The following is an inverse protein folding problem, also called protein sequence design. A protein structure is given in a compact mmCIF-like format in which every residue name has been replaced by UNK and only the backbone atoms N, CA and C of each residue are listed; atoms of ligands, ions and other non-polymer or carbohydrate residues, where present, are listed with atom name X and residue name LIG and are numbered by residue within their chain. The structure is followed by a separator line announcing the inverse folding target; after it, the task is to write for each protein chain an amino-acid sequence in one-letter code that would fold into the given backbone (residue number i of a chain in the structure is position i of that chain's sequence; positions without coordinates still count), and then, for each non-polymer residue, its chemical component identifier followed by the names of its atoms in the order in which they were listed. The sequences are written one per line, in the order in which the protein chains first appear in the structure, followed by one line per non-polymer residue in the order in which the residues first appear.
data_IF_802230818525
#
_entry.id   IF_802230818525
#
_cell.length_a   1.000
_cell.length_b   1.000
_cell.length_c   1.000
_cell.angle_alpha   90.00
_cell.angle_beta   90.00
_cell.angle_gamma   90.00
#
_symmetry.space_group_name_H-M   'P 1'
#
loop_
_entity.id
_entity.type
_entity.pdbx_description
1 polymer ?
#
# COMPACT_ATOMS: atom_id res chain seq x y z
N UNK A 1 -78.61 21.01 27.49
CA UNK A 1 -78.69 19.51 27.26
C UNK A 1 -78.43 19.03 26.32
N UNK A 2 -77.12 17.96 26.61
CA UNK A 2 -76.48 16.88 25.92
C UNK A 2 -75.23 17.44 24.77
N UNK A 3 -74.07 16.90 25.42
CA UNK A 3 -73.03 16.36 25.26
C UNK A 3 -72.70 15.59 24.20
N UNK A 4 -71.73 15.72 23.23
CA UNK A 4 -70.57 15.01 23.89
C UNK A 4 -69.33 15.21 23.22
N UNK A 5 -68.01 15.88 23.81
CA UNK A 5 -67.06 16.34 23.22
C UNK A 5 -66.19 14.81 22.81
N UNK A 6 -66.19 14.29 20.85
CA UNK A 6 -65.58 13.17 20.96
C UNK A 6 -63.51 13.15 21.15
N UNK A 7 -63.21 13.02 22.07
CA UNK A 7 -61.69 12.72 21.98
C UNK A 7 -61.05 11.40 20.71
N UNK A 8 -60.16 12.23 19.82
CA UNK A 8 -59.80 11.35 18.84
C UNK A 8 -58.26 11.08 19.38
N UNK A 9 -57.50 9.70 19.74
CA UNK A 9 -56.92 9.03 19.93
C UNK A 9 -55.77 9.63 19.25
N UNK A 10 -54.46 10.58 20.13
CA UNK A 10 -53.41 11.01 19.84
C UNK A 10 -52.23 9.83 19.20
N UNK A 11 -52.74 9.04 18.24
CA UNK A 11 -52.05 7.93 18.07
C UNK A 11 -51.56 7.89 16.69
N UNK A 12 -52.15 8.74 15.96
CA UNK A 12 -51.51 8.92 14.50
C UNK A 12 -50.15 9.43 14.37
N UNK A 13 -49.83 10.20 14.93
CA UNK A 13 -48.70 11.51 14.51
C UNK A 13 -47.62 10.71 15.46
N UNK A 14 -47.81 9.21 16.01
CA UNK A 14 -46.37 8.55 16.87
C UNK A 14 -46.05 7.60 15.46
N UNK A 15 -46.63 6.89 14.52
CA UNK A 15 -46.63 6.42 13.65
C UNK A 15 -45.99 6.72 12.12
N UNK A 16 -46.56 8.40 11.87
CA UNK A 16 -46.16 8.91 11.17
C UNK A 16 -44.44 9.34 11.56
N UNK A 17 -44.03 9.38 12.67
CA UNK A 17 -42.64 9.97 12.40
C UNK A 17 -41.72 8.66 12.91
N UNK A 18 -42.11 7.87 13.42
CA UNK A 18 -41.56 6.37 12.87
C UNK A 18 -41.46 5.73 11.59
N UNK A 19 -42.83 6.11 10.57
CA UNK A 19 -42.15 5.46 9.13
C UNK A 19 -41.36 6.70 8.64
N UNK A 20 -40.81 8.02 9.02
CA UNK A 20 -40.23 8.69 8.81
C UNK A 20 -38.87 8.86 8.88
N UNK A 21 -38.32 8.06 10.33
CA UNK A 21 -37.47 7.55 10.59
C UNK A 21 -36.63 6.66 10.13
N UNK A 22 -37.71 5.53 10.00
CA UNK A 22 -37.18 4.67 9.36
C UNK A 22 -36.58 4.17 7.67
N UNK A 23 -37.29 5.25 6.99
CA UNK A 23 -37.39 5.96 5.59
C UNK A 23 -35.46 6.86 5.67
N UNK A 24 -35.68 7.46 6.35
CA UNK A 24 -33.98 8.35 6.45
C UNK A 24 -33.13 7.88 6.97
N UNK A 25 -33.33 6.09 7.66
CA UNK A 25 -31.91 5.37 7.49
C UNK A 25 -31.78 4.55 6.31
N UNK A 26 -32.37 4.42 5.54
CA UNK A 26 -32.16 3.63 4.35
C UNK A 26 -31.31 4.44 3.24
N UNK A 27 -31.17 5.68 3.38
CA UNK A 27 -30.17 6.69 2.41
C UNK A 27 -29.20 7.05 3.13
N UNK A 28 -28.60 6.62 3.79
CA UNK A 28 -26.85 6.51 3.98
C UNK A 28 -26.41 5.75 3.34
N UNK A 29 -25.56 6.18 2.43
CA UNK A 29 -24.56 5.84 1.44
C UNK A 29 -23.21 5.20 2.37
N UNK A 30 -22.94 3.59 2.64
CA UNK A 30 -22.01 3.40 3.41
C UNK A 30 -20.93 3.74 2.91
N UNK A 31 -20.37 4.85 3.35
CA UNK A 31 -18.82 5.54 3.28
C UNK A 31 -17.93 4.48 3.90
N UNK A 32 -17.99 3.51 3.50
CA UNK A 32 -16.94 2.44 4.13
C UNK A 32 -16.23 1.93 3.52
N UNK A 33 -15.87 2.74 2.03
CA UNK A 33 -15.09 2.07 0.73
C UNK A 33 -13.48 2.04 1.38
N UNK A 34 -13.76 0.79 2.33
CA UNK A 34 -12.63 0.14 2.28
C UNK A 34 -12.51 -0.37 0.89
N UNK A 35 -11.46 -0.24 0.59
CA UNK A 35 -10.59 -1.13 -1.24
C UNK A 35 -10.42 -2.25 -0.15
N UNK A 36 -11.68 -3.11 -0.56
CA UNK A 36 -11.70 -4.42 -0.70
C UNK A 36 -10.28 -5.02 -1.54
N UNK A 37 -9.39 -5.28 -1.08
CA UNK A 37 -8.57 -5.96 -1.46
C UNK A 37 -8.98 -7.52 -1.76
N UNK A 38 -9.03 -7.75 -3.13
CA UNK A 38 -9.37 -9.11 -3.39
C UNK A 38 -9.09 -10.43 -2.85
N UNK A 39 -9.88 -10.78 -2.22
CA UNK A 39 -9.90 -11.84 -0.87
C UNK A 39 -8.76 -12.86 -1.70
N UNK A 40 -7.51 -12.70 -1.41
CA UNK A 40 -6.51 -14.14 -1.87
C UNK A 40 -5.19 -13.28 -2.83
N UNK A 41 -5.38 -12.37 -3.06
CA UNK A 41 -3.82 -11.38 -4.13
C UNK A 41 -3.23 -11.21 -2.91
N UNK A 42 -2.05 -12.04 -3.04
CA UNK A 42 -0.68 -12.11 -2.20
C UNK A 42 0.33 -11.00 -2.84
N UNK A 43 0.61 -9.97 -2.00
CA UNK A 43 1.31 -8.69 -2.24
C UNK A 43 2.75 -8.64 -1.49
N UNK A 44 4.09 -8.45 -1.85
CA UNK A 44 4.84 -7.76 -2.16
C UNK A 44 5.20 -6.58 -2.12
N UNK A 45 5.83 -5.72 -1.20
CA UNK A 45 6.39 -4.55 -1.57
C UNK A 45 7.93 -4.49 -1.29
N UNK A 46 8.97 -4.60 -2.05
CA UNK A 46 10.28 -5.02 -1.87
C UNK A 46 10.74 -3.23 -2.30
N UNK A 47 11.90 -2.69 -1.71
CA UNK A 47 12.11 -1.67 -1.48
C UNK A 47 13.85 -1.74 -1.28
N UNK A 48 14.45 -0.74 -1.99
CA UNK A 48 15.82 -0.11 -1.26
C UNK A 48 15.47 1.31 -1.20
N UNK A 49 16.33 1.86 0.32
CA UNK A 49 15.99 3.33 0.72
C UNK A 49 17.28 3.93 1.48
N UNK A 50 18.27 4.98 0.61
CA UNK A 50 19.26 5.48 1.09
C UNK A 50 18.68 6.93 2.23
N UNK A 51 17.68 7.58 1.71
CA UNK A 51 17.31 8.55 2.77
C UNK A 51 16.02 8.40 3.38
N UNK A 52 15.70 7.18 3.11
CA UNK A 52 14.56 7.14 3.91
C UNK A 52 12.99 7.29 3.08
N UNK A 53 12.69 8.43 2.01
CA UNK A 53 12.16 8.50 1.34
C UNK A 53 10.83 7.08 0.77
N UNK A 54 11.76 6.23 0.11
CA UNK A 54 11.25 4.94 -0.49
C UNK A 54 10.93 3.93 0.57
N UNK A 55 11.47 3.94 1.60
CA UNK A 55 10.62 3.26 3.24
C UNK A 55 9.38 3.74 2.97
N UNK A 56 9.36 5.08 3.10
CA UNK A 56 7.94 6.21 4.16
C UNK A 56 6.76 5.52 2.48
N UNK A 57 7.49 5.77 1.44
CA UNK A 57 6.56 5.30 0.36
C UNK A 57 6.05 3.89 0.69
N UNK A 58 7.13 3.06 0.30
CA UNK A 58 7.26 1.48 0.40
C UNK A 58 6.12 0.67 2.09
N UNK A 59 6.04 1.78 2.61
CA UNK A 59 5.19 1.27 4.53
C UNK A 59 3.75 1.90 3.79
N UNK A 60 3.48 2.70 3.10
CA UNK A 60 2.44 3.23 2.82
C UNK A 60 1.62 2.42 2.02
N UNK A 61 2.18 2.01 0.67
CA UNK A 61 1.74 1.15 -0.44
C UNK A 61 1.21 -0.08 0.81
N UNK A 62 2.41 -0.88 1.37
CA UNK A 62 2.35 -2.20 2.69
C UNK A 62 0.92 -2.07 2.98
N UNK A 63 0.50 -0.45 3.99
CA UNK A 63 -0.77 -0.60 5.12
C UNK A 63 -1.84 -0.59 3.78
N UNK A 64 -1.76 0.14 2.72
CA UNK A 64 -2.90 -0.06 1.80
C UNK A 64 -3.30 -1.15 1.32
N UNK A 65 -2.62 -2.16 1.01
CA UNK A 65 -2.62 -3.55 0.35
C UNK A 65 -2.66 -4.80 1.13
N UNK A 66 -2.04 -4.35 2.63
CA UNK A 66 -1.82 -5.45 3.57
C UNK A 66 -0.98 -6.06 2.82
N UNK A 67 -0.13 -5.80 2.40
CA UNK A 67 0.96 -6.45 1.39
C UNK A 67 2.57 -6.55 2.25
N UNK A 68 3.05 -7.91 2.46
CA UNK A 68 4.54 -8.15 3.07
C UNK A 68 5.57 -6.66 2.75
N UNK A 69 6.36 -6.38 3.68
CA UNK A 69 7.21 -5.37 3.44
C UNK A 69 8.90 -6.13 3.33
N UNK A 70 9.36 -5.98 2.05
CA UNK A 70 10.78 -6.49 1.98
C UNK A 70 11.89 -5.14 2.09
N UNK A 71 13.09 -5.09 2.87
CA UNK A 71 14.32 -4.03 2.68
C UNK A 71 15.01 -4.89 2.10
N UNK A 72 15.73 -4.84 0.73
CA UNK A 72 16.77 -4.78 -0.07
C UNK A 72 18.06 -4.20 0.43
N UNK A 73 18.65 -4.85 1.10
CA UNK A 73 19.97 -4.32 1.80
C UNK A 73 21.41 -4.64 1.04
N UNK A 74 22.08 -3.44 0.64
CA UNK A 74 23.35 -4.25 0.12
C UNK A 74 24.51 -4.44 1.17
N UNK A 75 25.02 -5.60 0.95
CA UNK A 75 26.12 -6.07 1.52
C UNK A 75 27.29 -5.37 2.34
N UNK A 76 27.47 -4.13 1.35
CA UNK A 76 28.31 -3.16 1.81
C UNK A 76 27.61 -2.01 2.08
N UNK A 77 26.97 -0.92 2.94
CA UNK A 77 26.32 0.27 3.38
C UNK A 77 27.09 1.22 2.08
N UNK A 78 25.93 1.92 1.64
CA UNK A 78 26.77 3.40 0.97
C UNK A 78 26.81 4.38 1.95
N UNK A 79 27.50 5.09 1.46
CA UNK A 79 28.48 6.04 1.85
C UNK A 79 27.43 6.99 2.73
N UNK A 80 27.06 8.04 3.80
CA UNK A 80 26.44 8.75 4.25
C UNK A 80 26.09 9.86 3.58
N UNK A 81 27.69 10.40 3.45
CA UNK A 81 27.72 11.47 2.69
C UNK A 81 27.50 11.62 1.23
N UNK A 82 26.29 12.92 1.05
CA UNK A 82 26.20 12.98 -0.38
C UNK A 82 26.79 12.53 -2.13
N UNK A 83 27.69 13.69 -1.67
CA UNK A 83 28.50 13.55 -2.89
C UNK A 83 29.44 11.93 -2.80
N UNK A 84 29.41 11.70 -1.79
CA UNK A 84 30.29 9.96 -1.75
C UNK A 84 29.17 8.94 -2.37
N UNK A 85 27.88 8.86 -2.20
CA UNK A 85 27.11 7.89 -2.78
C UNK A 85 26.70 8.83 -4.27
N UNK A 86 26.94 9.69 -4.35
CA UNK A 86 26.66 10.63 -5.98
C UNK A 86 27.91 9.50 -6.95
N UNK A 87 28.88 9.52 -6.31
CA UNK A 87 30.00 9.17 -7.14
C UNK A 87 30.26 7.49 -7.19
N UNK A 88 29.84 6.93 -6.09
CA UNK A 88 29.82 5.54 -6.20
C UNK A 88 28.84 5.28 -6.72
N UNK A 89 27.67 5.31 -6.71
CA UNK A 89 26.63 5.35 -7.90
C UNK A 89 26.61 5.51 -8.96
N UNK A 90 27.40 6.42 -9.70
CA UNK A 90 27.85 6.77 -10.78
C UNK A 90 28.94 5.80 -11.52
N UNK A 91 29.56 5.21 -10.85
CA UNK A 91 30.43 4.38 -11.17
C UNK A 91 30.04 2.77 -11.16
N UNK A 92 29.21 2.14 -10.25
CA UNK A 92 28.36 1.47 -10.15
C UNK A 92 27.31 1.45 -11.52
N UNK A 93 26.58 2.35 -11.66
CA UNK A 93 25.47 1.84 -12.70
C UNK A 93 26.59 2.04 -14.23
N UNK A 94 28.05 3.06 -14.73
CA UNK A 94 28.56 3.01 -15.21
C UNK A 94 28.97 1.69 -15.62
N UNK A 95 29.19 0.73 -14.77
CA UNK A 95 30.02 -0.26 -14.87
C UNK A 95 28.95 -1.60 -14.97
N UNK A 96 28.21 -1.19 -14.70
CA UNK A 96 26.90 -2.53 -14.61
C UNK A 96 27.51 -3.49 -13.32
N UNK A 97 27.66 -2.58 -12.34
CA UNK A 97 27.94 -3.26 -11.05
C UNK A 97 27.04 -3.45 -10.36
N UNK A 98 26.40 -4.77 -9.91
CA UNK A 98 25.20 -5.21 -9.28
C UNK A 98 25.71 -5.71 -7.83
N UNK A 99 26.11 -4.88 -6.88
CA UNK A 99 26.10 -5.02 -5.18
C UNK A 99 25.64 -6.38 -4.69
N UNK A 100 26.66 -7.13 -3.87
CA UNK A 100 25.90 -8.28 -3.12
C UNK A 100 24.57 -7.97 -2.71
N UNK A 101 23.98 -8.65 -1.85
CA UNK A 101 22.99 -8.12 -0.82
C UNK A 101 23.06 -8.93 0.39
N UNK A 102 22.36 -8.16 1.38
CA UNK A 102 22.27 -9.34 2.70
C UNK A 102 21.41 -10.19 2.78
N UNK A 103 21.31 -11.27 3.44
CA UNK A 103 20.21 -11.78 3.65
C UNK A 103 19.49 -12.35 2.24
N UNK A 104 18.57 -13.91 2.77
CA UNK A 104 17.71 -14.53 2.06
C UNK A 104 17.01 -13.50 1.26
N UNK A 105 16.84 -13.38 -0.22
CA UNK A 105 15.50 -12.81 -0.51
C UNK A 105 14.75 -13.33 -0.62
N UNK A 106 12.96 -12.71 -0.32
CA UNK A 106 12.46 -13.49 -0.80
C UNK A 106 11.87 -14.32 -1.03
N UNK A 107 11.02 -15.19 -1.52
CA UNK A 107 10.35 -16.16 -2.49
C UNK A 107 9.60 -15.31 -2.96
N UNK A 108 9.72 -14.27 -4.19
CA UNK A 108 9.25 -13.76 -5.07
C UNK A 108 7.76 -14.64 -6.17
N UNK A 109 8.03 -16.22 -5.81
CA UNK A 109 7.05 -17.15 -6.41
C UNK A 109 5.71 -16.86 -5.66
N UNK A 110 5.86 -16.94 -4.13
CA UNK A 110 4.58 -16.78 -3.20
C UNK A 110 3.57 -15.89 -3.27
N UNK A 111 3.90 -14.39 -4.03
CA UNK A 111 2.61 -13.41 -4.71
C UNK A 111 3.15 -13.05 -5.50
N UNK A 112 1.64 -12.74 -6.20
CA UNK A 112 0.71 -12.61 -7.15
C UNK A 112 1.09 -10.88 -7.68
N UNK A 113 1.07 -10.24 -6.93
CA UNK A 113 1.28 -8.74 -7.05
C UNK A 113 3.27 -8.41 -6.20
N UNK A 114 4.05 -7.39 -6.99
CA UNK A 114 5.26 -7.21 -6.23
C UNK A 114 5.23 -5.74 -6.63
N UNK A 115 5.46 -4.83 -5.65
CA UNK A 115 5.73 -3.53 -6.11
C UNK A 115 7.31 -3.50 -5.43
N UNK A 116 7.89 -3.01 -6.49
CA UNK A 116 9.55 -2.77 -5.87
C UNK A 116 9.84 -1.00 -6.04
N UNK A 117 9.98 -0.65 -5.08
CA UNK A 117 10.77 0.84 -4.65
C UNK A 117 11.95 0.67 -4.84
N UNK A 118 12.48 2.23 -5.40
CA UNK A 118 14.26 2.31 -5.71
C UNK A 118 14.29 3.72 -5.88
N UNK A 119 14.72 4.81 -4.99
CA UNK A 119 15.11 5.71 -5.37
C UNK A 119 15.66 6.21 -6.90
N UNK A 120 15.31 6.80 -7.94
CA UNK A 120 15.90 7.40 -8.88
C UNK A 120 17.66 7.60 -9.13
N UNK A 121 18.41 7.04 -9.05
CA UNK A 121 19.56 7.42 -9.82
C UNK A 121 20.58 7.33 -10.74
N UNK A 122 20.63 8.48 -10.95
CA UNK A 122 21.55 8.68 -12.67
C UNK A 122 20.38 8.24 -13.36
N UNK A 123 18.83 8.61 -13.54
CA UNK A 123 17.97 8.16 -14.30
C UNK A 123 17.42 6.80 -14.45
N UNK A 124 17.74 5.77 -13.42
CA UNK A 124 18.04 4.05 -13.63
C UNK A 124 17.69 4.24 -11.90
N UNK A 125 17.03 2.73 -11.76
CA UNK A 125 17.23 2.29 -10.54
C UNK A 125 18.61 1.93 -9.86
N UNK A 126 18.43 1.94 -8.43
CA UNK A 126 19.49 2.28 -8.12
C UNK A 126 19.89 0.58 -7.61
N UNK A 127 21.75 0.63 -7.73
CA UNK A 127 22.23 -1.33 -8.31
C UNK A 127 21.43 -2.00 -7.20
N UNK A 128 21.58 -1.79 -5.90
CA UNK A 128 20.83 -2.85 -4.95
C UNK A 128 19.90 -2.93 -5.55
N UNK A 129 18.89 -2.97 -6.24
CA UNK A 129 17.62 -3.17 -6.83
C UNK A 129 17.58 -3.79 -8.16
N UNK A 130 18.74 -3.29 -9.01
CA UNK A 130 19.19 -4.06 -9.83
C UNK A 130 19.37 -5.69 -10.12
N UNK A 131 20.37 -5.75 -8.93
CA UNK A 131 20.74 -7.12 -8.41
C UNK A 131 19.61 -7.84 -7.98
N UNK A 132 18.52 -7.34 -6.97
CA UNK A 132 17.12 -7.79 -6.75
C UNK A 132 16.55 -8.27 -8.18
N UNK A 133 16.30 -7.42 -8.80
CA UNK A 133 15.20 -7.68 -10.33
C UNK A 133 16.07 -8.66 -10.95
N UNK A 134 17.48 -9.04 -10.84
CA UNK A 134 18.23 -9.81 -11.85
C UNK A 134 18.24 -11.41 -10.97
N UNK A 135 18.06 -11.34 -10.01
CA UNK A 135 18.18 -12.68 -9.09
C UNK A 135 16.96 -13.26 -8.66
N UNK A 136 16.02 -12.38 -8.84
CA UNK A 136 14.35 -13.34 -8.64
C UNK A 136 13.72 -13.65 -9.71
N UNK A 137 13.39 -14.43 -10.47
CA UNK A 137 12.42 -15.33 -10.93
C UNK A 137 10.88 -14.54 -11.09
N UNK A 138 10.61 -13.85 -12.00
CA UNK A 138 9.35 -12.58 -12.66
C UNK A 138 8.11 -13.92 -13.35
N UNK A 139 8.46 -14.68 -13.23
CA UNK A 139 7.31 -15.53 -14.08
C UNK A 139 6.20 -15.36 -13.88
N UNK A 140 5.26 -14.87 -14.83
CA UNK A 140 3.69 -15.17 -13.96
C UNK A 140 3.28 -13.61 -13.28
N UNK A 141 4.23 -12.79 -12.78
CA UNK A 141 4.31 -12.27 -11.43
C UNK A 141 4.02 -10.76 -12.29
N UNK A 142 2.79 -9.66 -11.74
CA UNK A 142 2.76 -8.36 -11.84
C UNK A 142 3.87 -7.76 -10.93
N UNK A 143 4.54 -6.42 -11.78
CA UNK A 143 5.67 -5.68 -10.95
C UNK A 143 5.57 -4.64 -11.62
#
# INVERSE_FOLDING_TARGET
MSWAAGCKPKIENKMKRIVLIAIMTMFLPDMNTQAQTASGTKVLVAYFSHSGNTRAMARQIAEATGGDLFEIVPAAAYPAEYGAVVDQAKKEIGGGVRPALKGRLPDVGAYDVIFVGSPCWWSTVAPPVATFLADCDWAGKTV
#
